data_IF_603891036398
#
_entry.id   IF_603891036398
#
_cell.length_a   1.000
_cell.length_b   1.000
_cell.length_c   1.000
_cell.angle_alpha   90.00
_cell.angle_beta   90.00
_cell.angle_gamma   90.00
#
_symmetry.space_group_name_H-M   'P 1'
#
loop_
_entity.id
_entity.type
_entity.pdbx_description
1 polymer ?
#
# COMPACT_ATOMS: atom_id res chain seq x y z
N UNK A 1 -13.28 11.08 13.41
CA UNK A 1 -13.75 10.60 12.42
C UNK A 1 -14.57 11.77 11.49
N UNK A 2 -15.88 11.95 12.08
CA UNK A 2 -16.51 13.19 11.91
C UNK A 2 -15.60 14.21 11.47
N UNK A 3 -14.63 14.84 12.18
CA UNK A 3 -13.73 15.94 11.64
C UNK A 3 -12.90 15.33 10.57
N UNK A 4 -12.30 14.17 10.42
CA UNK A 4 -11.59 14.01 9.64
C UNK A 4 -12.70 13.77 8.01
N UNK A 5 -13.45 13.20 8.01
CA UNK A 5 -13.97 13.83 7.20
C UNK A 5 -14.86 15.19 6.17
N UNK A 6 -15.18 15.94 7.52
CA UNK A 6 -15.62 17.42 7.43
C UNK A 6 -14.14 18.14 6.72
N UNK A 7 -13.17 17.64 7.45
CA UNK A 7 -11.45 18.52 7.29
C UNK A 7 -10.88 18.07 5.65
N UNK A 8 -10.94 16.16 5.79
CA UNK A 8 -10.03 16.01 4.72
C UNK A 8 -10.18 16.65 3.30
N UNK A 9 -8.86 16.33 3.16
CA UNK A 9 -8.49 17.25 1.46
C UNK A 9 -9.14 16.24 0.38
N UNK A 10 -8.78 14.62 1.44
CA UNK A 10 -9.31 13.63 0.10
C UNK A 10 -9.92 12.48 1.07
N UNK A 11 -11.18 12.64 0.52
CA UNK A 11 -12.34 11.80 0.54
C UNK A 11 -12.72 10.51 -0.29
N UNK A 12 -12.61 9.57 0.38
CA UNK A 12 -12.88 8.15 -0.02
C UNK A 12 -14.40 8.24 -1.03
N UNK A 13 -14.21 7.46 -1.99
CA UNK A 13 -15.21 7.85 -3.24
C UNK A 13 -16.71 7.28 -2.81
N UNK A 14 -16.46 5.70 -2.08
CA UNK A 14 -17.76 5.37 -1.17
C UNK A 14 -18.62 6.53 -0.43
N UNK A 15 -17.28 6.65 0.81
CA UNK A 15 -17.61 7.87 1.46
C UNK A 15 -19.11 9.37 0.86
N UNK A 16 -18.56 9.77 -0.59
CA UNK A 16 -18.47 11.04 -1.36
C UNK A 16 -19.52 10.07 -1.80
N UNK A 17 -19.82 9.17 -2.92
CA UNK A 17 -21.08 8.81 -3.56
C UNK A 17 -21.78 7.85 -3.26
N UNK A 18 -21.13 6.96 -1.89
CA UNK A 18 -22.38 5.71 -1.92
C UNK A 18 -22.80 5.94 -0.25
N UNK A 19 -22.25 6.79 0.53
CA UNK A 19 -22.38 6.77 1.86
C UNK A 19 -21.96 5.67 2.92
N UNK A 20 -22.16 6.12 4.22
CA UNK A 20 -21.69 5.25 5.16
C UNK A 20 -21.55 3.69 5.13
N UNK A 21 -23.02 3.40 4.52
CA UNK A 21 -23.58 2.19 4.61
C UNK A 21 -23.38 1.23 3.32
N UNK A 22 -22.42 1.63 2.70
CA UNK A 22 -21.54 0.66 1.34
C UNK A 22 -20.62 -0.10 2.38
N UNK A 23 -20.05 0.09 3.40
CA UNK A 23 -19.08 -0.44 4.73
C UNK A 23 -19.63 -0.68 5.96
N UNK A 24 -20.31 0.27 6.18
CA UNK A 24 -20.57 -0.29 7.52
C UNK A 24 -22.46 -0.78 7.45
N UNK A 25 -22.93 -2.08 8.43
CA UNK A 25 -24.13 -1.83 9.07
C UNK A 25 -24.83 -1.05 10.12
N UNK A 26 -25.68 -1.00 10.21
CA UNK A 26 -26.51 0.12 11.33
C UNK A 26 -26.58 -0.72 12.72
N UNK A 27 -26.67 -2.00 12.18
CA UNK A 27 -27.39 -2.92 13.48
C UNK A 27 -26.72 -4.33 13.41
N UNK A 28 -26.78 -4.83 14.50
CA UNK A 28 -26.33 -6.39 13.63
C UNK A 28 -25.12 -7.35 13.17
N UNK A 29 -24.77 -6.48 12.76
CA UNK A 29 -23.58 -7.06 11.98
C UNK A 29 -22.26 -7.77 13.06
N UNK A 30 -21.93 -9.03 11.91
CA UNK A 30 -20.91 -10.20 12.29
C UNK A 30 -19.47 -9.29 12.61
N UNK A 31 -18.97 -8.00 11.94
CA UNK A 31 -17.57 -7.68 12.11
C UNK A 31 -17.58 -6.41 12.64
N UNK A 32 -16.10 -6.17 13.57
CA UNK A 32 -15.89 -5.33 14.26
C UNK A 32 -16.49 -3.49 13.75
N UNK A 33 -17.06 -3.40 14.11
CA UNK A 33 -17.58 -1.89 14.03
C UNK A 33 -18.29 -1.65 12.89
N UNK A 34 -19.47 -2.98 13.16
CA UNK A 34 -20.65 -2.95 11.79
C UNK A 34 -19.93 -2.69 10.50
N UNK A 35 -18.68 -3.74 10.44
CA UNK A 35 -18.16 -3.27 8.74
C UNK A 35 -19.20 -4.89 8.02
N UNK A 36 -19.44 -4.54 7.26
CA UNK A 36 -20.01 -5.60 5.69
C UNK A 36 -19.49 -6.83 5.60
N UNK A 37 -18.23 -6.46 5.78
CA UNK A 37 -16.99 -8.02 5.45
C UNK A 37 -15.67 -7.77 6.28
N UNK A 38 -15.04 -8.74 6.63
CA UNK A 38 -14.01 -8.33 6.55
C UNK A 38 -12.77 -7.34 6.72
N UNK A 39 -12.31 -6.59 7.64
CA UNK A 39 -11.24 -5.52 7.96
C UNK A 39 -10.18 -5.65 8.29
N UNK A 40 -8.87 -5.65 8.02
CA UNK A 40 -7.92 -5.89 9.05
C UNK A 40 -7.58 -4.87 9.62
N UNK A 41 -8.01 -5.40 11.20
CA UNK A 41 -8.16 -4.20 12.25
C UNK A 41 -6.39 -3.65 12.81
N UNK A 42 -5.11 -4.35 12.64
CA UNK A 42 -4.00 -4.58 13.15
C UNK A 42 -3.26 -3.69 11.79
N UNK A 43 -1.83 -3.52 12.49
CA UNK A 43 -0.41 -2.78 11.29
C UNK A 43 -0.54 -3.66 10.66
N UNK A 44 -0.35 -4.82 11.17
CA UNK A 44 0.43 -5.81 10.78
C UNK A 44 -0.68 -6.79 10.75
N UNK A 45 -0.29 -7.72 9.33
CA UNK A 45 -1.49 -8.84 9.33
C UNK A 45 -0.64 -9.74 8.66
N UNK A 46 -0.70 -11.42 8.48
CA UNK A 46 -0.66 -12.07 7.57
C UNK A 46 -1.27 -11.86 6.09
N UNK A 47 -0.90 -11.86 4.46
CA UNK A 47 -1.50 -11.64 3.66
C UNK A 47 -2.18 -12.59 3.16
N UNK A 48 -3.53 -12.74 3.26
CA UNK A 48 -4.57 -13.50 2.95
C UNK A 48 -5.81 -12.40 1.63
N UNK A 49 -6.31 -12.59 0.56
CA UNK A 49 -7.20 -11.94 0.22
C UNK A 49 -8.40 -11.78 0.61
N UNK A 50 -9.17 -12.83 1.85
CA UNK A 50 -10.05 -13.03 2.85
C UNK A 50 -10.27 -11.90 4.11
N UNK A 51 -8.52 -11.51 3.79
CA UNK A 51 -8.46 -10.88 5.30
C UNK A 51 -8.83 -8.70 4.79
N UNK A 52 -8.99 -9.02 3.43
CA UNK A 52 -9.02 -7.03 3.21
C UNK A 52 -10.51 -7.62 2.25
N UNK A 53 -11.69 -8.11 2.54
CA UNK A 53 -12.65 -8.75 1.53
C UNK A 53 -13.52 -7.40 1.36
N UNK A 54 -13.61 -6.40 2.76
CA UNK A 54 -14.37 -5.61 2.60
C UNK A 54 -13.59 -4.05 1.36
N UNK A 55 -12.29 -4.12 1.32
CA UNK A 55 -11.47 -3.32 0.30
C UNK A 55 -11.96 -3.66 -1.23
N UNK A 56 -11.90 -5.20 -1.10
CA UNK A 56 -11.44 -5.89 -2.83
C UNK A 56 -12.99 -6.06 -3.05
N UNK A 57 -13.76 -5.33 -2.13
CA UNK A 57 -15.45 -5.03 -2.64
C UNK A 57 -15.66 -4.06 -3.84
N UNK A 58 -14.71 -3.25 -3.99
CA UNK A 58 -14.67 -2.19 -4.74
C UNK A 58 -13.21 -1.92 -5.29
N UNK A 59 -12.31 -2.28 -4.60
CA UNK A 59 -10.77 -2.23 -4.96
C UNK A 59 -10.64 -3.94 -6.14
N UNK A 60 -10.10 -3.66 -7.37
CA UNK A 60 -9.05 -5.10 -8.16
C UNK A 60 -7.87 -5.25 -7.10
N UNK A 61 -8.11 -6.94 -7.01
CA UNK A 61 -7.13 -7.53 -6.11
C UNK A 61 -6.00 -7.34 -6.87
N UNK A 62 -5.45 -6.96 -8.15
CA UNK A 62 -4.66 -7.15 -9.27
C UNK A 62 -3.41 -6.03 -8.45
N UNK A 63 -4.16 -4.67 -7.47
CA UNK A 63 -3.44 -4.13 -7.02
C UNK A 63 -2.32 -4.98 -6.21
N UNK A 64 -2.46 -5.76 -5.63
CA UNK A 64 -1.60 -6.56 -4.18
C UNK A 64 -0.82 -7.58 -4.83
N UNK A 65 -1.61 -8.36 -6.20
CA UNK A 65 -1.60 -9.96 -6.00
C UNK A 65 -0.37 -10.06 -7.78
N UNK A 66 -0.64 -8.89 -8.04
CA UNK A 66 0.82 -8.71 -9.08
C UNK A 66 2.13 -8.52 -8.81
N UNK A 67 2.88 -9.06 -8.79
CA UNK A 67 4.22 -8.51 -8.35
C UNK A 67 5.11 -7.76 -8.91
N UNK A 68 4.41 -7.87 -10.40
CA UNK A 68 5.04 -6.55 -11.11
C UNK A 68 4.06 -6.39 -12.33
N UNK A 69 3.70 -4.98 -12.72
CA UNK A 69 2.52 -4.37 -13.13
C UNK A 69 2.82 -3.23 -13.78
N UNK A 70 2.11 -3.11 -15.13
CA UNK A 70 2.27 -1.67 -15.46
C UNK A 70 0.67 -0.75 -16.00
N UNK A 71 0.39 -1.40 -14.85
CA UNK A 71 -1.51 -1.17 -14.79
C UNK A 71 -2.40 -1.10 -13.87
N UNK A 72 -1.95 -2.44 -13.07
CA UNK A 72 -2.86 -2.29 -11.55
C UNK A 72 -2.39 -1.09 -10.98
N UNK A 73 -1.28 -0.02 -10.28
CA UNK A 73 -1.01 0.46 -9.83
C UNK A 73 -0.13 1.57 -9.96
N UNK A 74 -0.15 2.84 -9.85
CA UNK A 74 0.54 4.01 -10.18
C UNK A 74 1.41 4.15 -8.90
N UNK A 75 1.86 2.97 -7.58
CA UNK A 75 2.52 2.78 -6.68
C UNK A 75 3.98 2.06 -7.09
N UNK A 76 4.49 2.14 -8.18
CA UNK A 76 5.30 1.19 -8.61
C UNK A 76 6.55 1.70 -9.19
N UNK A 77 7.88 1.03 -9.08
CA UNK A 77 8.94 1.46 -8.98
C UNK A 77 9.45 0.55 -10.69
N UNK A 78 9.55 1.52 -11.92
CA UNK A 78 9.01 0.60 -13.14
C UNK A 78 8.56 -0.24 -12.82
N UNK A 79 8.43 -1.78 -13.23
CA UNK A 79 6.64 -2.76 -12.82
C UNK A 79 6.99 -3.27 -11.64
N UNK A 80 7.98 -3.00 -10.74
CA UNK A 80 8.08 -3.24 -9.44
C UNK A 80 6.80 -3.04 -9.16
N UNK A 81 5.40 -3.60 -8.26
CA UNK A 81 4.65 -3.45 -7.37
C UNK A 81 4.90 -3.17 -6.02
N UNK A 82 5.01 -1.45 -5.84
CA UNK A 82 5.01 -1.80 -4.41
C UNK A 82 4.41 -1.84 -3.28
N UNK A 83 2.85 -2.12 -3.38
CA UNK A 83 1.88 -2.77 -3.00
C UNK A 83 2.29 -4.05 -2.56
N UNK A 84 2.57 -4.84 -3.49
CA UNK A 84 3.26 -6.53 -3.37
C UNK A 84 4.10 -6.27 -2.36
N UNK A 85 5.14 -5.49 -2.10
CA UNK A 85 6.09 -5.42 -1.68
C UNK A 85 6.17 -5.45 -0.09
N UNK A 86 4.55 -4.24 0.06
CA UNK A 86 4.27 -3.93 1.52
C UNK A 86 3.41 -5.12 2.26
N UNK A 87 2.45 -5.42 1.41
CA UNK A 87 1.52 -6.15 1.84
C UNK A 87 1.29 -8.14 2.22
N UNK A 88 2.07 -8.31 0.73
CA UNK A 88 2.28 -9.46 0.73
C UNK A 88 3.32 -10.67 1.42
N UNK A 89 3.70 -10.23 3.17
CA UNK A 89 4.22 -10.61 3.73
C UNK A 89 3.27 -12.24 4.55
N UNK A 90 3.67 -13.29 4.65
CA UNK A 90 2.80 -14.06 5.71
C UNK A 90 3.01 -13.78 6.96
N UNK A 91 3.63 -13.12 7.82
CA UNK A 91 3.89 -13.18 9.29
C UNK A 91 3.62 -11.46 9.53
N UNK A 92 3.82 -10.47 9.07
CA UNK A 92 4.18 -8.83 8.81
C UNK A 92 3.71 -8.24 7.88
N UNK A 93 2.58 -8.62 6.99
CA UNK A 93 2.25 -7.97 5.89
C UNK A 93 1.44 -6.42 6.38
N UNK A 94 2.08 -5.32 6.08
CA UNK A 94 1.67 -3.96 6.67
C UNK A 94 0.11 -3.98 5.82
N UNK A 95 -0.99 -4.22 6.61
CA UNK A 95 -2.56 -3.61 6.35
C UNK A 95 -2.66 -2.50 5.31
N UNK A 96 -3.18 -1.85 4.35
CA UNK A 96 -3.60 -0.89 4.07
C UNK A 96 -4.36 0.29 4.59
N UNK A 97 -4.19 0.11 6.43
CA UNK A 97 -4.93 1.36 7.09
C UNK A 97 -3.37 1.78 7.43
N UNK A 98 -2.07 1.01 7.37
CA UNK A 98 -0.64 1.28 8.13
C UNK A 98 -1.00 2.90 7.10
N UNK A 99 -0.94 3.00 5.71
CA UNK A 99 -0.70 4.13 4.28
C UNK A 99 -2.02 4.26 4.12
N UNK A 100 -3.20 4.02 3.71
CA UNK A 100 -4.09 4.92 3.87
C UNK A 100 -5.60 5.23 4.92
N UNK A 101 -6.30 5.83 4.72
CA UNK A 101 -7.42 5.88 5.53
C UNK A 101 -8.43 6.06 5.21
N UNK A 102 -9.32 4.88 5.13
CA UNK A 102 -10.48 4.45 4.59
C UNK A 102 -11.48 5.61 4.57
N UNK A 103 -11.79 6.46 5.40
CA UNK A 103 -12.51 7.80 5.38
C UNK A 103 -12.12 9.05 4.73
N UNK A 104 -11.31 9.45 5.29
CA UNK A 104 -10.58 10.67 4.36
C UNK A 104 -9.11 11.16 4.80
N UNK A 105 -8.63 11.57 4.19
CA UNK A 105 -6.95 12.15 4.73
C UNK A 105 -6.42 13.65 4.32
N UNK A 106 -5.33 14.04 4.41
CA UNK A 106 -5.20 15.47 4.40
C UNK A 106 -3.72 15.26 3.25
N UNK A 107 -3.64 14.23 2.44
CA UNK A 107 -2.71 14.40 1.82
C UNK A 107 -3.81 12.89 -0.16
N UNK A 108 -3.17 13.59 -0.96
CA UNK A 108 -3.63 12.42 -1.90
C UNK A 108 -3.56 11.18 -1.95
N UNK A 109 -4.30 10.50 -2.39
CA UNK A 109 -4.44 8.69 -2.71
C UNK A 109 -4.82 8.45 -1.08
N UNK A 110 -5.48 8.89 -0.34
CA UNK A 110 -6.04 8.90 0.72
C UNK A 110 -5.22 8.27 2.08
N UNK A 111 -3.51 9.32 1.45
CA UNK A 111 -2.29 8.65 2.64
C UNK A 111 -2.85 9.79 3.81
N UNK A 112 -2.49 9.04 4.97
CA UNK A 112 -2.47 9.80 6.20
C UNK A 112 -1.39 10.53 6.88
N UNK A 113 -1.45 11.54 7.49
CA UNK A 113 0.15 11.87 8.33
C UNK A 113 0.62 11.18 9.33
N UNK A 114 0.06 10.39 9.92
CA UNK A 114 0.60 9.37 10.74
C UNK A 114 -0.31 8.31 11.11
N UNK A 115 -0.15 7.08 11.85
CA UNK A 115 -0.69 5.97 12.11
C UNK A 115 0.20 5.74 13.46
N UNK A 116 -1.41 5.13 14.68
CA UNK A 116 -1.00 4.38 15.81
C UNK A 116 -0.04 3.33 15.36
N UNK A 117 0.88 3.02 15.75
CA UNK A 117 2.04 2.38 15.90
C UNK A 117 2.42 1.50 17.23
N UNK A 118 2.51 0.40 17.56
CA UNK A 118 2.46 -0.30 19.17
C UNK A 118 2.06 -0.31 19.86
N UNK A 119 1.86 -0.83 21.18
CA UNK A 119 1.25 -1.33 22.22
C UNK A 119 0.38 0.38 23.01
N UNK A 120 1.42 1.43 22.95
CA UNK A 120 1.06 2.28 23.29
C UNK A 120 0.23 3.66 22.64
N UNK A 121 0.13 3.12 21.24
CA UNK A 121 -0.44 3.99 20.08
C UNK A 121 0.67 5.11 19.86
N UNK A 122 1.96 5.19 19.77
CA UNK A 122 2.70 5.93 19.10
C UNK A 122 2.24 6.86 17.83
N UNK A 123 2.39 7.32 17.69
CA UNK A 123 1.93 8.47 16.26
C UNK A 123 3.24 8.57 15.68
N UNK A 124 3.19 6.80 14.41
CA UNK A 124 4.33 7.06 13.55
C UNK A 124 4.01 7.59 11.94
N UNK A 125 5.07 8.76 11.94
CA UNK A 125 4.43 9.67 10.90
C UNK A 125 4.82 9.03 9.48
N UNK A 126 3.91 9.15 8.42
CA UNK A 126 3.92 8.57 7.32
C UNK A 126 3.85 9.80 6.51
N UNK A 127 5.14 10.03 5.94
CA UNK A 127 5.40 11.37 5.31
C UNK A 127 5.58 10.73 3.61
N UNK A 128 4.71 11.13 3.27
CA UNK A 128 4.36 10.69 1.39
C UNK A 128 4.48 12.28 0.92
N UNK A 129 5.04 11.96 -0.10
CA UNK A 129 5.36 13.49 -1.27
C UNK A 129 4.86 12.98 -2.60
N UNK A 130 4.38 13.54 -3.67
CA UNK A 130 4.00 13.14 -4.99
C UNK A 130 4.90 13.61 -5.79
N UNK A 131 5.61 13.15 -7.05
CA UNK A 131 6.66 13.52 -7.65
C UNK A 131 5.49 13.03 -9.39
N UNK A 132 5.69 14.12 -10.33
CA UNK A 132 5.50 13.68 -11.34
C UNK A 132 5.54 12.41 -11.57
N UNK A 133 6.29 11.36 -11.89
CA UNK A 133 6.50 10.19 -12.35
C UNK A 133 6.88 9.08 -11.11
N UNK A 134 6.65 9.90 -9.96
CA UNK A 134 6.98 8.66 -8.67
C UNK A 134 6.44 9.44 -7.51
N UNK A 135 7.10 8.85 -6.37
CA UNK A 135 7.05 9.77 -4.99
C UNK A 135 7.98 9.02 -4.35
N UNK A 136 7.87 9.62 -2.85
CA UNK A 136 8.76 9.45 -1.56
C UNK A 136 7.98 9.27 -0.59
N UNK A 137 8.76 8.09 0.06
CA UNK A 137 8.53 7.64 1.29
C UNK A 137 9.81 8.34 2.30
N UNK A 138 9.62 9.07 3.35
CA UNK A 138 10.98 9.49 3.95
C UNK A 138 10.27 8.65 5.42
N UNK A 139 11.11 8.50 6.36
CA UNK A 139 11.49 7.69 7.61
C UNK A 139 10.45 7.39 8.03
N UNK A 140 10.07 6.65 8.72
CA UNK A 140 8.85 6.18 9.73
C UNK A 140 9.42 4.60 10.21
N UNK A 141 9.36 3.58 8.77
CA UNK A 141 9.32 2.07 9.22
C UNK A 141 10.97 1.48 8.89
N UNK A 142 11.36 2.29 7.51
CA UNK A 142 12.87 2.08 6.73
C UNK A 142 12.97 3.68 6.53
N UNK A 143 14.44 3.54 5.71
CA UNK A 143 15.34 4.86 5.77
C UNK A 143 14.22 5.27 4.00
N UNK A 144 14.36 6.49 3.92
CA UNK A 144 13.45 6.96 2.78
C UNK A 144 14.16 6.79 1.51
N UNK A 145 12.84 6.07 0.65
CA UNK A 145 13.04 5.58 -0.59
C UNK A 145 12.24 6.25 -1.05
N UNK A 146 12.77 6.55 -2.63
CA UNK A 146 12.18 7.27 -3.80
C UNK A 146 11.67 6.45 -4.87
N UNK A 147 10.87 6.48 -5.17
CA UNK A 147 9.92 5.11 -6.63
C UNK A 147 10.15 6.21 -7.48
N UNK A 148 10.16 5.79 -8.75
CA UNK A 148 10.10 6.25 -10.44
C UNK A 148 9.55 5.38 -11.22
N UNK A 149 8.25 5.57 -11.54
CA UNK A 149 7.31 4.37 -12.65
C UNK A 149 7.89 4.48 -14.16
N UNK A 150 8.95 5.42 -14.52
CA UNK A 150 9.90 5.60 -16.06
C UNK A 150 11.42 5.08 -16.10
N UNK A 151 11.71 5.88 -15.21
CA UNK A 151 13.29 5.27 -14.64
C UNK A 151 13.33 4.82 -13.22
N UNK A 152 13.36 3.20 -12.69
CA UNK A 152 13.35 2.79 -11.44
C UNK A 152 14.35 3.09 -11.07
N UNK A 153 13.94 3.75 -10.12
CA UNK A 153 15.32 3.83 -8.17
C UNK A 153 15.90 2.77 -7.95
N UNK A 154 17.13 2.23 -8.24
CA UNK A 154 17.81 1.42 -7.64
C UNK A 154 18.19 1.92 -5.92
N UNK A 155 17.87 0.71 -5.40
CA UNK A 155 17.88 0.82 -4.18
C UNK A 155 18.82 -0.11 -4.07
N UNK A 156 18.96 -0.13 -2.29
CA UNK A 156 20.45 -0.61 -1.38
C UNK A 156 19.78 -2.27 -0.95
N UNK A 157 20.62 -2.70 -1.66
CA UNK A 157 20.76 -4.20 -1.19
C UNK A 157 20.11 -3.92 0.35
N UNK A 158 18.97 -4.93 0.78
CA UNK A 158 18.68 -5.50 1.53
C UNK A 158 19.57 -6.81 2.03
N UNK A 159 19.69 -6.72 3.23
CA UNK A 159 20.02 -8.12 4.35
C UNK A 159 18.13 -8.79 5.09
N UNK A 160 17.75 -9.65 3.86
CA UNK A 160 16.67 -10.39 4.00
C UNK A 160 17.39 -11.35 5.29
N UNK A 161 16.48 -11.31 6.09
CA UNK A 161 16.14 -11.94 7.13
C UNK A 161 15.62 -13.54 7.46
N UNK A 162 15.44 -13.64 6.26
CA UNK A 162 15.20 -14.98 5.73
C UNK A 162 13.48 -15.32 6.06
N UNK A 163 12.66 -14.18 6.59
CA UNK A 163 11.43 -14.49 6.55
C UNK A 163 10.70 -13.50 5.23
N UNK A 164 11.45 -13.00 4.39
CA UNK A 164 10.68 -12.40 2.78
C UNK A 164 11.08 -13.92 2.13
N UNK A 165 9.62 -14.10 1.46
CA UNK A 165 9.55 -15.33 0.75
C UNK A 165 8.98 -15.05 -0.78
N UNK A 166 8.71 -13.32 -1.70
CA UNK A 166 8.89 -13.36 -2.50
C UNK A 166 9.90 -13.07 -3.56
N UNK A 167 9.55 -13.76 -4.50
CA UNK A 167 10.29 -14.34 -5.52
C UNK A 167 10.94 -12.29 -6.12
N UNK A 168 12.45 -12.58 -5.98
CA UNK A 168 13.55 -11.60 -6.35
C UNK A 168 12.55 -10.43 -6.24
N UNK A 169 11.56 -9.67 -5.70
CA UNK A 169 11.28 -8.67 -5.49
C UNK A 169 11.24 -8.10 -3.98
N UNK A 170 11.84 -8.42 -2.83
CA UNK A 170 12.02 -8.23 -1.76
C UNK A 170 12.48 -6.39 -1.66
N UNK A 171 11.64 -5.71 -0.67
CA UNK A 171 11.75 -4.15 -0.53
C UNK A 171 13.31 -3.69 -0.12
N UNK A 172 13.63 -3.14 -1.39
CA UNK A 172 15.12 -2.96 -1.63
C UNK A 172 15.69 -3.94 -2.92
N UNK A 173 15.71 -4.87 -3.43
CA UNK A 173 15.84 -5.98 -4.08
C UNK A 173 15.59 -5.38 -5.36
N UNK A 174 16.86 -5.48 -5.84
CA UNK A 174 16.61 -4.88 -7.88
C UNK A 174 15.36 -5.29 -8.47
N UNK A 175 15.11 -4.65 -9.29
CA UNK A 175 14.72 -4.75 -10.91
C UNK A 175 16.06 -4.82 -11.69
N UNK A 176 16.88 -5.65 -11.75
CA UNK A 176 17.58 -5.53 -12.97
C UNK A 176 17.13 -4.72 -14.18
N UNK A 177 18.21 -3.51 -14.75
CA UNK A 177 17.62 -2.55 -15.45
C UNK A 177 17.49 -3.85 -17.10
N UNK A 178 16.38 -3.26 -17.41
CA UNK A 178 16.49 -4.00 -18.73
C UNK A 178 16.94 -3.98 -19.70
N UNK A 179 17.78 -5.34 -19.84
CA UNK A 179 19.15 -5.54 -20.20
C UNK A 179 18.79 -4.63 -21.69
N UNK A 180 19.44 -3.80 -22.37
CA UNK A 180 19.21 -3.20 -23.74
C UNK A 180 19.72 -4.38 -24.46
N UNK A 181 18.98 -5.29 -25.24
CA UNK A 181 19.74 -6.32 -25.95
C UNK A 181 20.46 -5.78 -26.82
N UNK A 182 21.43 -5.77 -26.59
CA UNK A 182 22.79 -5.21 -28.55
C UNK A 182 22.74 -6.85 -28.71
N UNK A 183 21.95 -6.76 -29.89
CA UNK A 183 21.98 -7.55 -31.11
C UNK A 183 23.38 -7.61 -31.34
N UNK A 184 24.48 -8.36 -30.90
CA UNK A 184 25.51 -9.04 -31.70
C UNK A 184 25.05 -9.56 -33.20
N UNK A 185 25.55 -8.65 -33.79
CA UNK A 185 25.48 -9.08 -35.62
C UNK A 185 27.07 -10.33 -35.47
N UNK A 186 26.77 -11.08 -35.63
CA UNK A 186 27.45 -12.31 -36.20
C UNK A 186 27.88 -11.83 -37.85
N UNK A 187 29.32 -11.12 -37.78
CA UNK A 187 30.04 -11.43 -39.04
C UNK A 187 30.48 -12.85 -39.30
#
# INVERSE_FOLDING_TARGET
MKKLIETGKSLHGAITQKGCVECHEIHGGGHRRLLTNEYPSEVYYPFRATTYALCFGCHDKALVNEARTMAATGFRNGEQNLHYVHVHDDKKGRTCKVCHDAHASSREKHIRDEVAYGKKGWKLPIRFEALATGGRCSAGCHAAYEYNRDRAVVYPALKLDGAWKGIDLAPGALSEPAEEKKERKKE
#
